data_IF_649075161525
#
_entry.id   IF_649075161525
#
_cell.length_a   1.000
_cell.length_b   1.000
_cell.length_c   1.000
_cell.angle_alpha   90.00
_cell.angle_beta   90.00
_cell.angle_gamma   90.00
#
_symmetry.space_group_name_H-M   'P 1'
#
loop_
_entity.id
_entity.type
_entity.pdbx_description
1 polymer ?
#
# COMPACT_ATOMS: atom_id res chain seq x y z
N UNK A 1 -9.15 0.64 24.79
CA UNK A 1 -8.09 -0.33 24.87
C UNK A 1 -7.60 -1.38 26.18
N UNK A 2 -7.35 -2.76 26.13
CA UNK A 2 -7.10 -3.11 26.90
C UNK A 2 -5.72 -2.99 27.51
N UNK A 3 -5.35 -2.86 28.59
CA UNK A 3 -4.05 -2.01 29.71
C UNK A 3 -2.86 -3.12 29.25
N UNK A 4 -3.38 -4.15 28.84
CA UNK A 4 -2.08 -5.12 28.01
C UNK A 4 -2.01 -4.80 26.91
N UNK A 5 -2.41 -4.47 25.83
CA UNK A 5 -2.35 -3.87 24.62
C UNK A 5 -1.73 -2.91 24.29
N UNK A 6 -1.61 -1.47 25.53
CA UNK A 6 -1.00 -0.76 25.20
C UNK A 6 0.47 -1.00 25.96
N UNK A 7 0.49 -1.71 26.54
CA UNK A 7 1.77 -2.21 27.11
C UNK A 7 2.73 -2.82 26.49
N UNK A 8 2.49 -3.92 25.15
CA UNK A 8 2.58 -4.63 24.16
C UNK A 8 2.93 -3.60 23.30
N UNK A 9 2.72 -2.51 22.86
CA UNK A 9 2.57 -1.38 21.69
C UNK A 9 3.73 -0.60 22.44
N UNK A 10 3.59 0.04 23.55
CA UNK A 10 4.76 0.87 24.16
C UNK A 10 6.31 -0.19 24.16
N UNK A 11 6.33 -1.07 24.39
CA UNK A 11 7.53 -2.32 24.48
C UNK A 11 7.72 -3.35 23.90
N UNK A 12 7.24 -2.99 22.31
CA UNK A 12 7.59 -4.13 21.13
C UNK A 12 8.80 -3.13 20.53
N UNK A 13 8.72 -1.74 20.32
CA UNK A 13 10.21 -1.19 20.10
C UNK A 13 11.63 -1.71 20.65
N UNK A 14 11.52 -1.89 22.16
CA UNK A 14 12.29 -2.31 22.84
C UNK A 14 12.75 -3.38 22.98
N UNK A 15 12.23 -4.28 22.52
CA UNK A 15 12.09 -6.02 22.29
C UNK A 15 13.32 -6.17 21.02
N UNK A 16 14.33 -7.34 21.29
CA UNK A 16 14.81 -8.10 20.60
C UNK A 16 13.68 -8.77 19.52
N UNK A 17 14.68 -8.31 17.90
CA UNK A 17 13.89 -8.36 16.64
C UNK A 17 13.61 -9.85 16.74
N UNK A 18 14.00 -11.08 17.34
CA UNK A 18 13.87 -12.60 17.54
C UNK A 18 12.57 -12.48 18.27
N UNK A 19 12.35 -11.63 19.24
CA UNK A 19 11.14 -11.99 20.19
C UNK A 19 9.66 -11.36 19.51
N UNK A 20 10.40 -10.39 18.45
CA UNK A 20 9.40 -9.63 17.56
C UNK A 20 8.72 -10.46 16.74
N UNK A 21 9.68 -11.69 16.10
CA UNK A 21 9.54 -11.87 14.92
C UNK A 21 8.17 -13.11 14.65
N UNK A 22 7.74 -13.45 15.90
CA UNK A 22 6.60 -14.52 15.51
C UNK A 22 5.26 -13.53 15.52
N UNK A 23 5.34 -12.30 15.95
CA UNK A 23 4.38 -11.50 15.75
C UNK A 23 4.75 -10.75 14.75
N UNK A 24 5.39 -10.56 14.04
CA UNK A 24 5.66 -9.69 12.80
C UNK A 24 5.70 -10.83 11.28
N UNK A 25 5.62 -11.73 11.68
CA UNK A 25 5.87 -12.39 10.24
C UNK A 25 4.59 -13.19 9.66
N UNK A 26 3.79 -12.61 10.62
CA UNK A 26 2.08 -12.89 9.82
C UNK A 26 2.12 -11.39 8.87
N UNK A 27 2.56 -10.89 8.63
CA UNK A 27 2.42 -8.96 7.79
C UNK A 27 3.25 -9.29 6.87
N UNK A 28 4.40 -9.93 7.31
CA UNK A 28 5.54 -10.16 6.02
C UNK A 28 5.55 -11.27 5.50
N UNK A 29 5.65 -11.43 3.84
CA UNK A 29 5.35 -12.61 3.05
C UNK A 29 7.05 -13.19 3.14
N UNK A 30 8.21 -12.49 4.20
CA UNK A 30 9.00 -13.37 4.38
C UNK A 30 10.34 -12.10 3.97
N UNK A 31 11.62 -11.91 4.57
CA UNK A 31 13.23 -11.60 3.74
C UNK A 31 13.96 -11.75 2.60
N UNK A 32 13.07 -12.78 1.42
CA UNK A 32 13.78 -12.89 0.10
C UNK A 32 12.14 -12.41 -0.91
N UNK A 33 12.69 -12.66 -2.02
CA UNK A 33 12.05 -12.46 -2.95
C UNK A 33 11.60 -13.51 -3.20
N UNK A 34 12.19 -14.97 -3.07
CA UNK A 34 11.20 -15.80 -3.32
C UNK A 34 10.12 -16.33 -2.41
N UNK A 35 10.28 -15.74 -1.38
CA UNK A 35 9.63 -15.51 -0.27
C UNK A 35 8.03 -14.93 -0.49
N UNK A 36 8.12 -14.02 -0.95
CA UNK A 36 7.26 -13.26 -1.77
C UNK A 36 6.78 -13.59 -2.84
N UNK A 37 7.20 -14.08 -4.08
CA UNK A 37 6.73 -14.88 -4.94
C UNK A 37 6.17 -15.76 -4.83
N UNK A 38 6.14 -16.70 -3.63
CA UNK A 38 5.52 -18.13 -2.91
C UNK A 38 4.25 -17.63 -2.26
N UNK A 39 4.16 -16.09 -1.87
CA UNK A 39 3.17 -16.12 -0.89
C UNK A 39 2.22 -15.43 -2.44
N UNK A 40 2.70 -14.72 -3.26
CA UNK A 40 2.23 -14.37 -4.68
C UNK A 40 1.35 -14.93 -5.45
N UNK A 41 1.95 -16.12 -5.65
CA UNK A 41 1.50 -17.34 -6.26
C UNK A 41 0.49 -18.15 -5.85
N UNK A 42 0.53 -18.17 -4.28
CA UNK A 42 -0.53 -18.51 -3.65
C UNK A 42 -1.66 -17.77 -3.71
N UNK A 43 -1.78 -16.55 -3.38
CA UNK A 43 -2.76 -15.56 -3.92
C UNK A 43 -3.75 -15.69 -4.63
N UNK A 44 -2.74 -15.39 -6.40
CA UNK A 44 -3.04 -15.76 -7.53
C UNK A 44 -4.10 -17.17 -7.84
N UNK A 45 -3.89 -18.03 -7.06
CA UNK A 45 -4.67 -19.37 -6.97
C UNK A 45 -5.55 -19.55 -6.79
N UNK A 46 -6.03 -18.37 -5.40
CA UNK A 46 -7.27 -18.19 -4.88
C UNK A 46 -8.23 -16.78 -5.68
N UNK A 47 -7.38 -16.38 -6.50
CA UNK A 47 -8.34 -15.34 -7.72
C UNK A 47 -7.95 -13.78 -6.72
N UNK A 48 -7.28 -13.68 -6.23
CA UNK A 48 -6.51 -12.63 -5.77
C UNK A 48 -5.23 -12.01 -6.57
N UNK A 49 -5.36 -10.69 -6.82
CA UNK A 49 -4.07 -9.85 -7.24
C UNK A 49 -3.28 -9.08 -6.71
N UNK A 50 -2.12 -9.33 -6.86
CA UNK A 50 -0.96 -8.57 -5.53
C UNK A 50 -0.65 -7.22 -5.76
N UNK A 51 -0.06 -6.66 -5.14
CA UNK A 51 1.50 -5.92 -4.92
C UNK A 51 1.99 -5.93 -4.51
N UNK A 52 3.23 -6.07 -4.64
CA UNK A 52 5.05 -6.46 -4.17
C UNK A 52 5.33 -4.64 -3.96
N UNK A 53 5.75 -4.49 -3.10
CA UNK A 53 6.69 -3.74 -1.89
C UNK A 53 8.06 -4.00 -1.33
N UNK A 54 9.39 -3.81 -1.95
CA UNK A 54 10.76 -3.71 -1.30
C UNK A 54 10.42 -3.20 0.20
N UNK A 55 10.71 -3.73 1.25
CA UNK A 55 10.63 -3.37 2.79
C UNK A 55 11.68 -2.36 2.66
N UNK A 56 11.72 -0.74 3.01
CA UNK A 56 12.54 0.45 3.24
C UNK A 56 11.98 1.45 2.90
N UNK A 57 12.72 2.37 3.23
CA UNK A 57 12.55 3.84 3.18
C UNK A 57 14.18 4.77 4.19
N UNK A 58 13.66 6.23 3.64
CA UNK A 58 15.11 6.81 3.68
C UNK A 58 16.41 6.66 3.46
N UNK A 59 16.56 6.32 2.23
CA UNK A 59 17.87 5.80 1.30
C UNK A 59 18.37 7.28 1.72
N UNK A 60 20.14 6.93 2.14
CA UNK A 60 20.52 8.47 2.07
C UNK A 60 22.14 8.34 0.93
N UNK A 61 22.35 7.05 0.25
CA UNK A 61 23.24 7.05 -0.25
C UNK A 61 22.81 6.61 -1.96
N UNK A 62 23.30 7.62 -2.83
CA UNK A 62 23.48 7.19 -4.43
C UNK A 62 23.36 5.37 -4.48
N UNK A 63 24.50 4.79 -4.21
CA UNK A 63 24.81 3.45 -4.59
C UNK A 63 23.55 3.09 -3.82
N UNK A 64 22.92 3.16 -2.65
CA UNK A 64 21.96 1.99 -2.15
C UNK A 64 20.45 2.23 -2.85
N UNK A 65 20.43 3.72 -3.16
CA UNK A 65 19.18 3.73 -3.78
C UNK A 65 19.07 3.73 -5.40
N UNK A 66 20.58 3.30 -5.97
CA UNK A 66 20.76 2.56 -7.13
C UNK A 66 20.70 0.59 -7.20
N UNK A 67 20.83 0.09 -6.01
CA UNK A 67 21.00 -1.38 -5.92
C UNK A 67 19.49 -1.43 -5.68
N UNK A 68 19.07 -0.28 -5.10
CA UNK A 68 17.19 -0.99 -4.52
C UNK A 68 16.78 -0.93 -6.11
N UNK A 69 17.18 0.03 -6.68
CA UNK A 69 16.55 0.30 -8.26
C UNK A 69 16.69 -0.48 -9.10
N UNK A 70 17.81 -1.43 -8.90
CA UNK A 70 17.92 -2.54 -9.40
C UNK A 70 17.45 -3.90 -8.86
N UNK A 71 16.90 -3.56 -8.27
CA UNK A 71 15.91 -4.94 -7.32
C UNK A 71 14.24 -4.55 -7.34
N UNK A 72 14.22 -3.43 -8.00
CA UNK A 72 13.07 -3.31 -8.62
C UNK A 72 12.57 -3.48 -9.98
N UNK A 73 13.49 -3.41 -10.61
CA UNK A 73 14.00 -3.77 -12.21
C UNK A 73 14.04 -5.56 -11.92
N UNK A 74 14.71 -6.09 -11.24
CA UNK A 74 14.68 -7.84 -10.96
C UNK A 74 13.48 -7.97 -11.15
N UNK A 75 12.74 -7.60 -9.49
CA UNK A 75 11.90 -8.45 -9.31
C UNK A 75 10.24 -7.99 -10.76
N UNK A 76 10.24 -6.87 -11.34
CA UNK A 76 9.26 -6.72 -12.79
C UNK A 76 10.14 -8.40 -13.74
N UNK A 77 11.28 -8.57 -13.81
CA UNK A 77 11.67 -9.40 -14.56
C UNK A 77 11.10 -11.03 -13.98
N UNK A 78 11.16 -11.15 -12.79
CA UNK A 78 10.61 -11.80 -11.82
C UNK A 78 8.91 -12.19 -11.90
N UNK A 79 8.32 -11.45 -11.94
CA UNK A 79 7.00 -11.29 -11.87
C UNK A 79 6.04 -12.09 -13.34
N UNK A 80 7.65 -11.52 -14.60
CA UNK A 80 6.48 -11.93 -15.67
C UNK A 80 7.05 -13.14 -16.09
N UNK A 81 7.91 -13.86 -15.68
CA UNK A 81 8.72 -15.22 -15.81
C UNK A 81 8.18 -16.15 -15.05
N UNK A 82 7.40 -15.55 -14.03
CA UNK A 82 6.26 -16.27 -12.74
C UNK A 82 5.16 -16.23 -13.16
N UNK A 83 4.92 -15.53 -14.37
CA UNK A 83 3.16 -15.22 -15.08
C UNK A 83 2.24 -14.83 -13.65
N UNK A 84 2.96 -14.04 -12.61
CA UNK A 84 2.03 -13.44 -11.65
C UNK A 84 1.12 -12.66 -11.86
N UNK A 85 -0.08 -12.55 -11.25
CA UNK A 85 -1.04 -10.96 -11.25
C UNK A 85 -0.61 -10.16 -10.14
N UNK A 86 0.42 -9.52 -10.57
CA UNK A 86 1.06 -9.04 -9.60
C UNK A 86 2.00 -8.23 -10.33
N UNK A 87 1.90 -6.63 -9.53
CA UNK A 87 2.50 -4.90 -9.52
C UNK A 87 3.14 -4.42 -8.36
N UNK A 88 4.50 -3.35 -9.03
CA UNK A 88 5.34 -3.27 -8.27
C UNK A 88 4.77 -1.96 -7.69
N UNK A 89 4.73 -1.58 -6.26
CA UNK A 89 4.63 -0.51 -5.39
C UNK A 89 6.06 -0.07 -4.61
N UNK A 90 6.31 1.36 -4.95
CA UNK A 90 7.52 2.06 -4.14
C UNK A 90 7.40 3.24 -3.64
N UNK A 91 8.39 3.56 -2.27
CA UNK A 91 8.29 4.33 -1.90
C UNK A 91 9.32 5.66 -2.83
N UNK A 92 9.02 6.56 -2.65
CA UNK A 92 10.39 8.08 -3.51
C UNK A 92 11.64 7.91 -2.81
N UNK A 93 11.31 7.57 -1.39
CA UNK A 93 12.60 7.97 -0.52
C UNK A 93 13.39 6.45 -0.14
N UNK A 94 12.81 5.23 -0.73
CA UNK A 94 13.81 4.02 -1.03
C UNK A 94 14.34 3.93 -2.36
N UNK A 95 13.80 5.13 -3.31
CA UNK A 95 14.70 5.21 -4.47
C UNK A 95 15.75 6.47 -4.54
N UNK A 96 15.80 7.18 -3.29
CA UNK A 96 16.74 8.60 -3.22
C UNK A 96 16.05 9.71 -3.24
N UNK A 97 14.72 9.94 -2.77
CA UNK A 97 14.11 11.27 -2.68
C UNK A 97 14.79 11.98 -1.30
N UNK A 98 15.30 11.44 -0.23
CA UNK A 98 16.05 12.05 0.81
C UNK A 98 17.11 12.51 -0.14
N UNK A 99 17.50 12.09 -0.95
CA UNK A 99 19.00 12.56 -1.64
C UNK A 99 18.50 14.08 -2.75
N UNK A 100 17.69 13.58 -3.25
CA UNK A 100 17.64 14.83 -4.27
C UNK A 100 16.19 14.12 -5.27
N UNK A 101 15.58 15.19 -5.47
CA UNK A 101 14.42 14.89 -6.41
C UNK A 101 14.88 14.72 -7.60
N UNK A 102 16.02 15.06 -8.89
CA UNK A 102 16.50 14.58 -9.45
C UNK A 102 16.96 12.77 -9.50
N UNK A 103 17.57 12.45 -8.59
CA UNK A 103 18.32 11.25 -7.91
C UNK A 103 16.98 10.07 -8.22
N UNK A 104 15.71 10.64 -7.01
CA UNK A 104 14.92 9.90 -7.39
C UNK A 104 13.90 10.16 -8.54
N UNK A 105 14.24 11.13 -9.44
CA UNK A 105 13.63 10.83 -10.79
C UNK A 105 13.99 9.80 -11.67
N UNK A 106 15.22 10.24 -11.77
CA UNK A 106 16.52 9.08 -12.44
C UNK A 106 15.84 7.77 -12.19
N UNK A 107 15.77 7.25 -11.18
CA UNK A 107 16.00 5.89 -10.81
C UNK A 107 14.50 5.06 -11.00
N UNK A 108 13.30 6.46 -10.68
CA UNK A 108 12.03 5.94 -10.61
C UNK A 108 11.98 5.90 -12.37
N UNK A 109 12.44 6.65 -13.08
CA UNK A 109 12.52 6.47 -14.34
C UNK A 109 12.96 5.43 -14.71
N UNK A 110 13.79 4.35 -14.20
CA UNK A 110 14.79 3.40 -14.95
C UNK A 110 13.53 2.58 -14.65
N UNK A 111 12.80 2.38 -13.10
CA UNK A 111 11.83 1.10 -12.99
C UNK A 111 10.51 1.17 -13.75
N UNK A 112 10.57 2.23 -14.23
CA UNK A 112 9.19 2.87 -15.11
C UNK A 112 9.51 2.39 -16.39
N UNK A 113 10.69 2.25 -16.82
CA UNK A 113 11.03 1.72 -18.38
C UNK A 113 10.85 0.27 -18.08
N UNK A 114 11.46 -0.22 -16.96
CA UNK A 114 11.60 -2.07 -16.93
C UNK A 114 9.61 -2.10 -16.46
N UNK A 115 9.21 -1.14 -15.84
CA UNK A 115 7.23 -1.65 -16.06
C UNK A 115 7.09 -1.71 -17.55
N UNK A 116 7.22 -0.32 -18.27
CA UNK A 116 6.69 -0.19 -19.41
C UNK A 116 7.25 -1.15 -20.61
N UNK A 117 8.53 -1.83 -20.31
CA UNK A 117 8.91 -2.86 -21.52
C UNK A 117 8.06 -4.55 -20.90
N UNK A 118 7.55 -4.79 -20.10
CA UNK A 118 6.76 -5.52 -19.51
C UNK A 118 5.41 -5.36 -19.30
N UNK A 119 4.50 -3.99 -19.90
CA UNK A 119 3.51 -3.85 -19.85
C UNK A 119 2.82 -3.91 -18.65
N UNK A 120 3.57 -4.12 -17.47
CA UNK A 120 3.18 -3.77 -15.91
C UNK A 120 2.81 -2.26 -15.39
N UNK A 121 2.25 -2.11 -14.42
CA UNK A 121 1.50 -0.88 -13.57
C UNK A 121 3.00 -0.50 -12.61
N UNK A 122 3.20 0.13 -12.76
CA UNK A 122 3.58 1.34 -10.97
C UNK A 122 2.92 1.89 -10.18
N UNK A 123 2.91 1.54 -9.17
CA UNK A 123 2.88 2.65 -7.99
C UNK A 123 3.51 3.13 -7.41
N UNK A 124 3.30 4.44 -7.29
CA UNK A 124 4.34 5.61 -6.71
C UNK A 124 3.37 5.36 -5.36
N UNK A 125 3.74 5.07 -4.15
CA UNK A 125 3.45 5.31 -2.61
C UNK A 125 3.69 6.54 -2.24
N UNK A 126 2.98 7.14 -1.43
CA UNK A 126 2.83 8.54 -0.88
C UNK A 126 3.12 8.40 0.56
N UNK A 127 4.57 9.48 1.05
CA UNK A 127 4.60 9.31 2.35
C UNK A 127 4.31 10.48 2.86
N UNK A 128 5.33 11.21 3.66
CA UNK A 128 4.68 11.96 4.90
C UNK A 128 4.25 13.40 4.20
N UNK A 129 4.04 14.10 4.60
CA UNK A 129 3.55 15.38 3.76
C UNK A 129 4.39 16.27 3.89
N UNK A 130 5.63 16.48 4.16
CA UNK A 130 6.86 17.32 3.48
C UNK A 130 7.48 16.36 2.23
N UNK A 131 6.83 15.08 1.94
CA UNK A 131 7.33 14.99 0.12
C UNK A 131 6.08 14.89 -0.70
N UNK A 132 4.81 15.14 0.00
CA UNK A 132 3.38 15.23 -1.21
C UNK A 132 3.94 15.98 -2.25
N UNK A 133 4.30 17.24 -2.19
CA UNK A 133 4.25 17.96 -3.59
C UNK A 133 5.11 17.17 -4.77
N UNK A 134 6.56 16.74 -4.28
CA UNK A 134 7.50 16.20 -4.74
C UNK A 134 7.31 14.76 -5.34
N UNK A 135 6.50 13.98 -4.95
CA UNK A 135 5.58 12.86 -5.11
C UNK A 135 4.54 13.24 -6.42
N UNK A 136 3.61 14.07 -5.76
CA UNK A 136 3.35 14.51 -7.37
C UNK A 136 3.91 14.62 -8.40
N UNK A 137 4.95 15.64 -8.84
CA UNK A 137 5.90 16.12 -9.60
C UNK A 137 6.54 14.95 -10.06
N UNK A 138 7.17 13.76 -8.96
CA UNK A 138 7.44 12.80 -9.55
C UNK A 138 6.16 12.13 -10.85
N UNK A 139 4.67 11.97 -10.11
CA UNK A 139 3.93 11.04 -10.57
C UNK A 139 3.90 12.06 -12.27
N UNK A 140 3.74 13.20 -12.34
CA UNK A 140 3.68 13.90 -13.37
C UNK A 140 4.58 13.33 -14.50
N UNK A 141 6.01 13.51 -13.79
CA UNK A 141 7.29 13.33 -14.67
C UNK A 141 6.73 11.83 -15.72
N UNK A 142 6.64 10.91 -14.34
CA UNK A 142 6.38 9.82 -14.93
C UNK A 142 5.05 9.29 -15.96
N UNK A 143 4.21 10.28 -15.79
CA UNK A 143 3.00 10.23 -17.01
C UNK A 143 3.45 10.59 -17.88
N UNK A 144 4.46 11.67 -18.57
CA UNK A 144 4.79 12.34 -19.59
C UNK A 144 5.60 11.01 -20.66
N UNK A 145 6.16 9.80 -19.35
CA UNK A 145 6.72 8.61 -19.85
C UNK A 145 5.98 7.30 -20.31
N UNK A 146 5.14 6.81 -19.63
CA UNK A 146 4.37 5.87 -19.27
C UNK A 146 3.01 5.89 -18.82
N UNK A 147 1.91 5.56 -19.52
CA UNK A 147 0.55 5.61 -18.84
C UNK A 147 0.52 4.43 -17.77
N UNK A 148 0.28 3.33 -17.98
CA UNK A 148 0.16 2.59 -16.80
C UNK A 148 0.79 2.81 -15.45
N UNK A 149 1.19 4.24 -14.79
CA UNK A 149 1.62 4.50 -13.92
C UNK A 149 0.12 5.08 -13.04
N UNK A 150 0.66 5.00 -11.34
CA UNK A 150 -0.64 5.30 -10.38
C UNK A 150 0.32 5.98 -9.24
N UNK A 151 -0.16 7.24 -8.45
CA UNK A 151 -0.08 7.49 -7.25
C UNK A 151 -1.07 7.15 -6.07
N UNK A 152 -0.57 7.24 -4.96
CA UNK A 152 -1.56 7.07 -3.67
C UNK A 152 -1.78 8.29 -3.05
N UNK A 153 -2.97 8.52 -2.91
CA UNK A 153 -3.92 9.68 -2.45
C UNK A 153 -4.39 9.30 -0.61
N UNK A 154 -4.05 10.29 0.32
CA UNK A 154 -3.99 9.49 1.71
C UNK A 154 -5.33 10.37 2.14
N UNK A 155 -6.41 10.11 2.69
CA UNK A 155 -7.92 10.60 3.13
C UNK A 155 -7.73 11.69 4.17
N UNK A 156 -6.47 11.13 5.09
CA UNK A 156 -6.68 12.26 6.01
C UNK A 156 -6.16 13.67 5.88
N UNK A 157 -5.35 13.88 4.75
CA UNK A 157 -4.60 15.04 4.74
C UNK A 157 -6.02 15.89 3.92
N UNK A 158 -6.00 17.29 4.32
CA UNK A 158 -6.64 18.36 3.96
C UNK A 158 -6.84 18.68 2.56
N UNK A 159 -5.16 18.15 2.25
CA UNK A 159 -5.48 19.10 0.33
C UNK A 159 -5.98 17.45 -0.47
N UNK A 160 -6.03 16.52 -0.14
CA UNK A 160 -6.53 15.56 -0.82
C UNK A 160 -7.40 15.40 -1.59
N UNK A 161 -8.43 16.27 -1.69
CA UNK A 161 -9.59 16.46 -2.22
C UNK A 161 -9.22 17.75 -3.71
N UNK A 162 -8.26 18.52 -3.27
CA UNK A 162 -7.83 19.61 -4.31
C UNK A 162 -6.93 18.71 -5.62
N UNK A 163 -6.11 17.99 -4.49
CA UNK A 163 -4.97 16.88 -4.97
C UNK A 163 -5.76 15.95 -6.51
N UNK A 164 -6.80 15.47 -6.06
CA UNK A 164 -7.77 14.58 -7.14
C UNK A 164 -8.30 15.57 -7.68
N UNK A 165 -9.18 16.66 -7.53
CA UNK A 165 -9.43 17.63 -8.36
C UNK A 165 -8.68 18.18 -9.43
N UNK A 166 -6.98 18.36 -9.36
CA UNK A 166 -6.00 18.63 -9.98
C UNK A 166 -5.64 17.72 -10.92
N UNK A 167 -5.80 16.45 -10.51
CA UNK A 167 -5.13 15.13 -10.97
C UNK A 167 -6.00 14.15 -12.09
N UNK A 168 -7.45 14.30 -11.31
CA UNK A 168 -8.01 12.76 -11.87
C UNK A 168 -8.60 13.28 -13.18
N UNK A 169 -8.34 12.33 -14.05
CA UNK A 169 -9.15 11.87 -15.31
C UNK A 169 -9.20 10.57 -15.54
N UNK A 170 -9.83 10.17 -16.80
CA UNK A 170 -10.24 8.77 -17.38
C UNK A 170 -8.94 7.98 -17.16
N UNK A 171 -7.82 8.47 -17.26
CA UNK A 171 -6.34 7.85 -17.50
C UNK A 171 -5.40 7.91 -16.12
N UNK A 172 -6.10 8.82 -14.86
CA UNK A 172 -5.80 8.90 -13.96
C UNK A 172 -6.06 7.12 -12.95
N UNK A 173 -5.08 6.82 -12.17
CA UNK A 173 -5.09 5.95 -11.12
C UNK A 173 -4.35 6.39 -10.18
N UNK A 174 -5.32 5.91 -8.83
CA UNK A 174 -4.95 6.23 -7.63
C UNK A 174 -5.73 5.30 -6.60
N UNK A 175 -4.35 4.69 -5.54
CA UNK A 175 -4.70 4.02 -4.47
C UNK A 175 -5.22 5.05 -3.27
N UNK A 176 -6.82 4.85 -2.85
CA UNK A 176 -7.01 5.81 -1.48
C UNK A 176 -6.75 5.57 0.00
N UNK A 177 -6.13 5.63 0.31
CA UNK A 177 -5.65 4.94 2.08
C UNK A 177 -6.09 6.15 3.04
N UNK A 178 -6.22 6.19 4.10
CA UNK A 178 -6.84 6.78 5.31
C UNK A 178 -5.60 7.72 5.25
N UNK A 179 -4.39 6.93 5.64
CA UNK A 179 -2.93 8.07 5.81
C UNK A 179 -2.52 7.33 7.17
N UNK A 180 -0.88 7.07 7.28
CA UNK A 180 -0.48 6.38 8.53
C UNK A 180 0.72 6.86 9.70
N UNK A 181 1.08 8.67 8.59
CA UNK A 181 2.13 9.06 9.72
C UNK A 181 1.42 10.48 10.27
N UNK A 182 1.98 10.47 11.67
CA UNK A 182 1.88 11.32 12.31
C UNK A 182 2.11 13.42 11.45
N UNK A 183 0.82 13.48 11.22
CA UNK A 183 1.06 14.80 10.95
C UNK A 183 0.21 15.61 11.95
N UNK A 184 0.30 17.33 11.64
CA UNK A 184 -0.91 17.74 13.03
C UNK A 184 -2.09 17.86 11.91
N UNK A 185 -2.83 18.80 12.97
CA UNK A 185 -4.07 18.95 12.78
C UNK A 185 -4.30 20.35 11.80
N UNK A 186 -3.17 21.24 11.08
CA UNK A 186 -3.49 21.99 10.32
C UNK A 186 -3.07 21.44 8.73
N UNK A 187 -2.64 19.93 9.02
CA UNK A 187 -2.35 19.48 7.86
C UNK A 187 -3.36 18.43 7.13
N UNK A 188 -3.48 17.51 8.48
CA UNK A 188 -4.85 16.38 8.55
C UNK A 188 -5.79 16.26 9.47
N UNK A 189 -6.96 15.88 9.01
CA UNK A 189 -7.86 15.08 10.09
C UNK A 189 -7.82 14.18 10.67
N UNK A 190 -7.75 14.26 12.25
CA UNK A 190 -7.40 13.53 13.38
C UNK A 190 -8.76 12.87 13.97
N UNK A 191 -9.95 13.06 13.81
CA UNK A 191 -11.15 12.58 14.05
C UNK A 191 -11.06 11.17 12.91
N UNK A 192 -11.57 9.84 13.43
CA UNK A 192 -11.31 8.64 11.93
C UNK A 192 -12.95 8.98 11.42
N UNK A 193 -14.24 9.71 11.56
CA UNK A 193 -14.97 9.66 11.07
C UNK A 193 -14.77 10.96 9.67
N UNK A 194 -14.20 11.99 10.23
CA UNK A 194 -13.80 12.65 9.23
C UNK A 194 -13.07 12.32 8.46
N UNK A 195 -12.21 11.33 8.57
CA UNK A 195 -10.61 11.07 7.33
C UNK A 195 -12.01 9.58 7.09
N UNK A 196 -13.01 9.17 7.37
CA UNK A 196 -13.69 8.22 6.69
C UNK A 196 -14.82 9.15 5.70
N UNK A 197 -15.13 9.76 5.65
CA UNK A 197 -15.81 10.72 4.85
C UNK A 197 -15.21 11.23 4.34
N UNK A 198 -13.89 11.80 4.08
CA UNK A 198 -13.12 12.28 3.14
C UNK A 198 -12.69 11.30 2.46
N UNK A 199 -12.55 10.04 2.78
CA UNK A 199 -12.13 8.71 1.52
C UNK A 199 -13.01 8.42 1.10
N UNK A 200 -14.65 8.39 1.26
CA UNK A 200 -15.72 8.61 0.61
C UNK A 200 -16.17 9.29 -0.34
N UNK A 201 -15.53 10.62 -0.29
CA UNK A 201 -15.81 11.97 -0.56
C UNK A 201 -14.86 11.46 -2.05
N UNK A 202 -13.41 11.06 -1.52
CA UNK A 202 -12.60 10.97 -2.63
C UNK A 202 -12.64 10.44 -3.66
N UNK A 203 -13.29 8.74 -3.35
CA UNK A 203 -13.76 8.00 -3.81
C UNK A 203 -15.13 8.51 -5.15
N UNK A 204 -16.06 9.25 -4.35
CA UNK A 204 -17.07 9.36 -5.70
C UNK A 204 -16.15 10.14 -5.87
N UNK A 205 -15.63 11.26 -5.77
CA UNK A 205 -14.59 12.14 -6.90
C UNK A 205 -14.16 11.56 -8.34
N UNK A 206 -13.52 10.56 -7.77
CA UNK A 206 -12.71 9.85 -8.65
C UNK A 206 -13.73 9.44 -9.63
N UNK A 207 -14.84 8.34 -9.50
CA UNK A 207 -15.73 7.76 -9.99
C UNK A 207 -16.46 8.73 -10.94
N UNK A 208 -16.42 10.04 -10.59
CA UNK A 208 -17.25 11.14 -11.67
C UNK A 208 -16.30 11.55 -12.62
N UNK A 209 -15.07 11.07 -12.69
CA UNK A 209 -14.03 11.57 -13.33
C UNK A 209 -13.49 10.32 -13.94
N UNK A 210 -14.40 9.20 -14.11
CA UNK A 210 -13.90 7.90 -14.44
C UNK A 210 -12.32 7.29 -14.56
N UNK A 211 -11.95 7.69 -13.25
CA UNK A 211 -10.73 7.41 -12.42
C UNK A 211 -10.68 6.11 -11.92
N UNK A 212 -9.30 5.73 -11.95
CA UNK A 212 -9.59 4.12 -11.76
C UNK A 212 -9.18 4.18 -10.14
N UNK A 213 -9.71 3.40 -9.09
CA UNK A 213 -9.49 3.72 -7.30
C UNK A 213 -9.64 2.46 -6.86
N UNK A 214 -8.12 2.15 -6.46
CA UNK A 214 -7.74 1.14 -5.62
C UNK A 214 -7.92 1.53 -4.04
N UNK A 215 -9.27 0.93 -3.25
CA UNK A 215 -9.75 1.32 -2.09
C UNK A 215 -8.80 0.88 -0.90
N UNK A 216 -7.67 0.99 -0.63
CA UNK A 216 -7.01 0.48 0.39
C UNK A 216 -7.13 0.47 1.79
N UNK A 217 -8.31 -0.08 2.45
CA UNK A 217 -8.82 0.07 3.97
C UNK A 217 -9.28 -1.20 4.65
N UNK A 218 -9.07 -1.94 6.09
CA UNK A 218 -9.25 -2.37 6.68
C UNK A 218 -10.36 -2.27 7.34
N UNK A 219 -10.90 -0.83 7.55
CA UNK A 219 -11.86 -0.53 8.33
C UNK A 219 -13.52 -1.11 7.58
N UNK A 220 -14.00 -2.07 8.61
CA UNK A 220 -15.10 -2.94 7.79
C UNK A 220 -16.29 -1.66 7.74
N UNK A 221 -16.57 -1.13 8.59
CA UNK A 221 -17.67 0.28 8.39
C UNK A 221 -17.19 0.66 7.07
N UNK A 222 -15.97 1.21 6.61
CA UNK A 222 -15.59 2.42 5.34
C UNK A 222 -16.34 1.56 4.15
N UNK A 223 -15.47 -0.16 4.62
CA UNK A 223 -15.50 -0.91 3.34
C UNK A 223 -17.53 -1.16 3.05
N UNK A 224 -18.25 -0.99 4.23
CA UNK A 224 -19.58 -1.18 3.80
C UNK A 224 -20.60 0.13 3.55
N UNK A 225 -20.19 0.90 4.10
CA UNK A 225 -20.03 2.31 3.34
C UNK A 225 -19.89 2.35 1.71
N UNK A 226 -18.66 1.81 1.20
CA UNK A 226 -18.56 1.75 0.29
C UNK A 226 -19.21 0.94 -1.02
N UNK A 227 -19.51 -0.09 -0.20
CA UNK A 227 -20.22 -0.91 -0.86
C UNK A 227 -21.90 -0.58 -1.08
N UNK A 228 -22.27 0.18 0.04
CA UNK A 228 -23.40 0.78 -0.18
C UNK A 228 -23.34 1.97 -1.67
N UNK A 229 -22.79 2.65 -1.74
CA UNK A 229 -22.78 3.66 -2.11
C UNK A 229 -22.25 3.10 -4.18
N UNK A 230 -21.42 2.56 -4.01
CA UNK A 230 -21.40 1.40 -5.67
C UNK A 230 -22.65 0.93 -6.17
N UNK A 231 -22.81 0.12 -5.00
CA UNK A 231 -24.71 -0.68 -5.17
C UNK A 231 -25.45 0.32 -5.72
N UNK A 232 -25.59 1.52 -4.49
CA UNK A 232 -26.88 2.87 -5.13
C UNK A 232 -26.78 3.39 -6.24
N UNK A 233 -25.38 3.47 -6.54
CA UNK A 233 -24.78 4.68 -7.62
C UNK A 233 -24.71 3.86 -9.14
N UNK A 234 -24.48 2.66 -8.59
CA UNK A 234 -24.28 2.04 -10.07
C UNK A 234 -23.19 1.62 -10.48
N UNK A 235 -22.06 2.05 -9.46
CA UNK A 235 -20.78 2.52 -10.23
C UNK A 235 -19.66 1.24 -10.86
N UNK A 236 -19.49 1.23 -12.08
CA UNK A 236 -18.86 0.26 -13.09
C UNK A 236 -17.84 -0.65 -12.06
N UNK A 237 -17.84 -1.84 -12.10
CA UNK A 237 -16.46 -2.84 -11.37
C UNK A 237 -15.35 -2.23 -12.10
N UNK A 238 -15.00 -2.00 -13.08
CA UNK A 238 -14.10 -1.86 -13.90
C UNK A 238 -12.69 -0.57 -13.64
N UNK A 239 -13.54 0.46 -13.12
CA UNK A 239 -13.12 1.91 -12.34
C UNK A 239 -12.54 1.67 -10.71
N UNK A 240 -12.51 0.62 -9.89
CA UNK A 240 -12.11 0.27 -8.96
C UNK A 240 -11.52 -1.17 -8.44
N UNK A 241 -10.98 -1.44 -7.16
CA UNK A 241 -10.40 -2.80 -6.81
C UNK A 241 -10.73 -2.30 -5.06
N UNK A 242 -10.89 -3.03 -4.37
CA UNK A 242 -10.47 -3.38 -2.99
C UNK A 242 -9.44 -3.96 -2.81
N UNK A 243 -8.34 -3.27 -1.87
CA UNK A 243 -6.68 -3.14 -1.30
C UNK A 243 -6.90 -3.72 0.37
N UNK A 244 -5.74 -4.36 0.73
CA UNK A 244 -5.52 -4.98 1.48
C UNK A 244 -4.19 -5.16 1.78
N UNK A 245 -3.80 -4.88 2.94
CA UNK A 245 -2.26 -5.30 3.44
C UNK A 245 -2.16 -7.12 3.82
N UNK A 246 -1.20 -7.64 3.57
CA UNK A 246 -1.23 -9.37 3.76
C UNK A 246 -0.99 -9.73 5.21
N UNK A 247 -1.66 -10.39 5.44
CA UNK A 247 -1.81 -10.87 6.85
C UNK A 247 -2.52 -10.62 7.75
N UNK A 248 -3.59 -9.25 7.31
CA UNK A 248 -4.45 -8.57 8.22
C UNK A 248 -5.47 -9.58 8.22
N UNK A 249 -6.15 -10.07 8.99
CA UNK A 249 -7.56 -10.43 9.25
C UNK A 249 -8.52 -9.96 8.98
N UNK A 250 -9.27 -10.47 7.59
CA UNK A 250 -10.88 -10.01 7.37
C UNK A 250 -11.75 -10.72 7.43
N UNK A 251 -11.38 -11.80 8.35
CA UNK A 251 -12.91 -12.87 8.62
C UNK A 251 -13.59 -13.07 7.08
N UNK A 252 -13.23 -13.98 6.15
CA UNK A 252 -14.51 -14.63 4.99
C UNK A 252 -14.38 -13.07 4.24
N UNK A 253 -13.72 -11.70 4.64
CA UNK A 253 -14.47 -10.54 4.21
C UNK A 253 -14.15 -10.27 2.40
N UNK A 254 -12.65 -10.81 2.30
CA UNK A 254 -12.44 -11.02 0.96
C UNK A 254 -12.43 -12.19 -0.16
N UNK A 255 -12.71 -13.30 0.38
CA UNK A 255 -13.42 -14.19 -0.49
C UNK A 255 -15.12 -13.78 -0.53
N UNK A 256 -15.61 -13.26 0.29
CA UNK A 256 -16.99 -13.06 0.18
C UNK A 256 -17.00 -11.16 -0.86
N UNK A 257 -16.12 -11.05 -1.33
CA UNK A 257 -15.90 -9.94 -2.04
C UNK A 257 -15.53 -9.90 -3.77
N UNK A 258 -14.54 -11.13 -3.35
CA UNK A 258 -14.47 -12.03 -4.59
C UNK A 258 -15.79 -12.93 -5.30
N UNK A 259 -16.05 -13.42 -4.08
CA UNK A 259 -17.19 -14.11 -5.02
C UNK A 259 -18.61 -13.17 -5.15
N UNK A 260 -18.55 -11.67 -4.93
CA UNK A 260 -19.53 -11.14 -5.24
C UNK A 260 -18.71 -10.16 -6.86
N UNK A 261 -18.15 -10.40 -7.30
CA UNK A 261 -17.32 -10.24 -8.83
C UNK A 261 -16.90 -9.17 -8.74
N UNK A 262 -15.73 -8.62 -7.21
CA UNK A 262 -15.04 -7.30 -6.81
C UNK A 262 -13.29 -7.84 -7.22
N UNK A 263 -12.87 -6.97 -8.01
CA UNK A 263 -11.32 -7.17 -7.59
C UNK A 263 -10.90 -7.66 -6.28
N UNK A 264 -9.98 -7.74 -6.10
CA UNK A 264 -9.39 -7.38 -4.44
C UNK A 264 -7.84 -7.91 -4.70
N UNK A 265 -7.21 -6.84 -4.31
CA UNK A 265 -5.79 -6.87 -3.98
C UNK A 265 -5.10 -6.76 -2.94
N UNK A 266 -3.87 -7.84 -2.95
CA UNK A 266 -3.17 -7.67 -1.73
C UNK A 266 -1.52 -7.08 -1.92
N UNK A 267 -1.47 -5.86 -0.92
CA UNK A 267 -0.17 -6.01 -0.93
C UNK A 267 0.50 -6.52 -0.18
N UNK A 268 1.79 -6.78 -0.43
CA UNK A 268 2.33 -7.66 -0.10
C UNK A 268 3.77 -7.62 -0.03
N UNK A 269 4.38 -7.06 1.02
CA UNK A 269 5.61 -6.38 1.44
C UNK A 269 6.78 -7.27 2.04
N UNK A 270 7.96 -7.37 1.46
CA UNK A 270 8.84 -8.31 1.80
C UNK A 270 10.24 -7.47 2.39
N UNK A 271 11.46 -8.15 2.71
CA UNK A 271 12.39 -7.37 2.96
C UNK A 271 12.87 -7.45 4.67
N UNK A 272 14.18 -7.07 4.42
CA UNK A 272 14.96 -7.67 5.41
C UNK A 272 14.88 -6.54 6.58
N UNK A 273 14.22 -5.26 6.10
CA UNK A 273 13.50 -4.59 7.07
C UNK A 273 12.04 -4.57 7.63
N UNK A 274 11.82 -5.31 7.91
CA UNK A 274 10.09 -6.26 8.42
C UNK A 274 10.30 -5.76 9.48
N UNK A 275 11.21 -5.49 10.26
CA UNK A 275 10.43 -5.03 11.67
C UNK A 275 9.83 -4.18 12.29
N UNK A 276 10.51 -2.11 11.68
CA UNK A 276 9.98 -1.40 11.95
C UNK A 276 8.12 -1.45 11.05
N UNK A 277 8.35 -1.94 9.90
CA UNK A 277 6.97 -2.15 9.26
C UNK A 277 6.34 -3.20 10.20
N UNK A 278 6.40 -4.30 10.81
CA UNK A 278 5.55 -5.09 11.55
C UNK A 278 5.21 -4.32 12.79
N UNK A 279 6.31 -3.87 13.54
CA UNK A 279 5.85 -2.66 14.86
C UNK A 279 4.52 -1.66 14.29
N UNK A 280 4.89 -1.10 12.76
CA UNK A 280 3.81 0.15 12.75
C UNK A 280 2.36 -0.91 12.74
N UNK A 281 2.24 -2.05 12.07
CA UNK A 281 0.91 -2.64 11.81
C UNK A 281 0.51 -3.07 13.28
N UNK A 282 1.17 -3.63 14.28
CA UNK A 282 1.16 -4.31 15.66
C UNK A 282 0.32 -2.92 16.57
N UNK A 283 0.85 -1.72 16.45
CA UNK A 283 0.59 -0.43 16.99
C UNK A 283 -0.86 -0.32 16.68
N UNK A 284 -0.92 -0.07 14.99
CA UNK A 284 -2.36 0.57 14.46
C UNK A 284 -3.23 -0.95 15.08
N UNK A 285 -2.95 -1.86 15.40
CA UNK A 285 -3.99 -2.74 15.06
C UNK A 285 -3.55 -4.02 16.65
N UNK A 286 -3.77 -3.31 17.90
CA UNK A 286 -3.51 -4.24 19.01
C UNK A 286 -4.37 -5.27 18.66
N UNK A 287 -5.22 -5.20 19.00
CA UNK A 287 -6.63 -6.84 18.69
C UNK A 287 -5.61 -8.22 18.21
N UNK A 288 -4.67 -7.49 16.93
CA UNK A 288 -3.61 -8.44 15.91
C UNK A 288 -2.90 -9.25 17.52
N UNK A 289 -2.75 -8.23 18.46
CA UNK A 289 -1.43 -9.19 19.34
C UNK A 289 -1.93 -10.51 20.08
N UNK A 290 -3.13 -10.27 20.33
CA UNK A 290 -4.43 -11.06 20.92
C UNK A 290 -4.75 -12.12 19.94
N UNK A 291 -4.91 -12.17 18.53
CA UNK A 291 -4.77 -12.93 17.86
C UNK A 291 -4.07 -13.53 17.72
N UNK A 292 -2.85 -13.43 17.41
CA UNK A 292 -1.19 -14.24 17.37
C UNK A 292 -0.91 -15.07 18.22
N UNK A 293 -1.15 -14.66 20.04
CA UNK A 293 -1.09 -15.09 21.07
C UNK A 293 -1.88 -16.66 20.98
N UNK A 294 -3.31 -16.53 20.64
CA UNK A 294 -4.06 -17.06 20.34
C UNK A 294 -3.81 -18.33 19.93
N UNK A 295 -3.34 -18.14 18.97
CA UNK A 295 -2.73 -19.06 17.48
C UNK A 295 -1.49 -19.61 17.59
N UNK A 296 -0.62 -19.21 18.59
CA UNK A 296 0.36 -19.49 19.12
C UNK A 296 0.73 -20.55 20.32
N UNK A 297 -0.80 -20.51 21.10
CA UNK A 297 -0.82 -21.32 22.23
C UNK A 297 -1.68 -22.15 21.59
N UNK A 298 -2.59 -22.18 20.57
CA UNK A 298 -3.15 -23.42 20.00
C UNK A 298 -2.57 -24.70 18.85
N UNK A 299 -1.26 -24.15 18.44
CA UNK A 299 -0.67 -24.82 18.29
C UNK A 299 0.40 -25.92 19.16
N UNK A 300 0.06 -26.38 19.90
CA UNK A 300 0.64 -27.40 21.22
C UNK A 300 -0.48 -28.14 21.27
#
# INVERSE_FOLDING_TARGET
>A
MSLFNSIVTSTLPILPKWFAKPFARPYVAGQTEDDAVTHIRNLNEKGFSATVDILGEHVLTKEEARNITAQYCHLYDRIVNESLDCNISMKPTHVGLNISLAEAMSNITTILKKAQEHENFLRIDMENSPFTDQTIEIYHHCKTIYNNVGVVIQSYLHRSIDDILFLANDQFNSRICKGIYKESEYIAYQNREEIQDNFLTLAKTMATRNAYSGFATHDQELIDRLLDWIIMDKIPKDLFEFQVLYGVPMDGRLEALLGAGYKVRVYVPYGPDWFDYSVRRLTENPKIISYVLKNFFRKR
#
